data_IF_659333415925
#
_entry.id   IF_659333415925
#
_cell.length_a   1.000
_cell.length_b   1.000
_cell.length_c   1.000
_cell.angle_alpha   90.00
_cell.angle_beta   90.00
_cell.angle_gamma   90.00
#
_symmetry.space_group_name_H-M   'P 1'
#
loop_
_entity.id
_entity.type
_entity.pdbx_description
1 polymer ?
#
# COMPACT_ATOMS: atom_id res chain seq x y z
N UNK A 1 -8.88 -21.34 -8.37
CA UNK A 1 -9.74 -20.52 -9.16
C UNK A 1 -10.85 -19.89 -8.08
N UNK A 2 -11.84 -20.71 -7.74
CA UNK A 2 -12.91 -20.12 -6.79
C UNK A 2 -12.51 -19.73 -5.15
N UNK A 3 -11.21 -20.12 -4.97
CA UNK A 3 -10.71 -19.61 -3.77
C UNK A 3 -9.94 -18.30 -3.88
N UNK A 4 -9.11 -18.24 -5.16
CA UNK A 4 -8.89 -17.06 -5.41
C UNK A 4 -9.46 -15.91 -5.43
N UNK A 5 -10.30 -16.09 -6.41
CA UNK A 5 -11.39 -15.15 -6.53
C UNK A 5 -12.62 -14.71 -5.15
N UNK A 6 -12.43 -15.59 -4.49
CA UNK A 6 -13.47 -15.12 -3.27
C UNK A 6 -12.34 -14.23 -2.45
N UNK A 7 -11.39 -14.91 -1.88
CA UNK A 7 -9.86 -13.99 -1.26
C UNK A 7 -9.73 -12.43 -1.84
N UNK A 8 -9.88 -12.89 -3.35
CA UNK A 8 -9.89 -10.61 -4.29
C UNK A 8 -10.51 -10.31 -3.34
N UNK A 9 -12.00 -10.97 -3.77
CA UNK A 9 -13.08 -10.59 -3.23
C UNK A 9 -13.39 -9.52 -1.72
N UNK A 10 -13.15 -10.98 -1.03
CA UNK A 10 -12.28 -10.00 0.57
C UNK A 10 -11.45 -9.20 0.84
N UNK A 11 -10.59 -9.39 -0.10
CA UNK A 11 -9.33 -8.09 -0.11
C UNK A 11 -9.71 -6.94 -0.77
N UNK A 12 -10.43 -7.33 -1.61
CA UNK A 12 -10.86 -5.46 -2.20
C UNK A 12 -11.71 -4.80 -1.32
N UNK A 13 -12.74 -5.62 -0.87
CA UNK A 13 -13.78 -5.16 0.12
C UNK A 13 -12.41 -4.65 1.14
N UNK A 14 -11.32 -4.93 1.99
CA UNK A 14 -10.54 -4.10 2.82
C UNK A 14 -10.10 -3.36 2.28
N UNK A 15 -9.58 -3.52 1.35
CA UNK A 15 -8.84 -2.57 0.21
C UNK A 15 -9.85 -1.37 0.30
N UNK A 16 -11.17 -1.56 0.37
CA UNK A 16 -11.72 -0.11 -0.45
C UNK A 16 -12.26 0.36 0.66
N UNK A 17 -12.87 -0.02 2.18
CA UNK A 17 -12.58 0.41 3.62
C UNK A 17 -10.88 0.98 4.19
N UNK A 18 -10.34 0.56 3.82
CA UNK A 18 -8.96 1.03 4.49
C UNK A 18 -8.85 2.60 3.17
N UNK A 19 -9.01 2.67 2.33
CA UNK A 19 -9.08 3.62 1.47
C UNK A 19 -9.72 4.64 1.95
N UNK A 20 -10.80 4.37 2.36
CA UNK A 20 -11.43 5.49 3.11
C UNK A 20 -11.46 6.11 4.20
N UNK A 21 -11.05 5.10 5.11
CA UNK A 21 -10.41 5.18 6.50
C UNK A 21 -9.48 6.05 6.27
N UNK A 22 -8.18 6.32 5.54
CA UNK A 22 -7.22 7.18 4.74
C UNK A 22 -7.34 7.98 4.61
N UNK A 23 -8.49 7.98 3.74
CA UNK A 23 -8.93 9.52 3.18
C UNK A 23 -9.95 10.31 4.41
N UNK A 24 -10.80 9.53 5.16
CA UNK A 24 -11.12 10.21 6.21
C UNK A 24 -10.44 10.80 7.21
N UNK A 25 -9.30 10.33 7.69
CA UNK A 25 -7.95 10.79 8.31
C UNK A 25 -6.74 11.38 8.10
N UNK A 26 -7.18 12.05 6.85
CA UNK A 26 -6.38 13.03 6.06
C UNK A 26 -4.82 12.27 5.82
N UNK A 27 -4.82 11.06 5.96
CA UNK A 27 -3.70 10.61 5.74
C UNK A 27 -3.22 10.24 3.91
N UNK A 28 -3.70 10.45 3.24
CA UNK A 28 -3.94 10.24 1.67
C UNK A 28 -2.31 10.88 0.96
N UNK A 29 -1.73 11.48 1.78
CA UNK A 29 -0.56 11.78 1.44
C UNK A 29 0.64 12.29 2.95
N UNK A 30 0.27 10.90 3.05
CA UNK A 30 1.29 10.86 4.15
C UNK A 30 2.59 10.16 4.04
N UNK A 31 2.80 9.32 2.54
CA UNK A 31 3.88 8.64 1.91
C UNK A 31 4.28 9.58 0.88
N UNK A 32 5.64 9.73 1.07
CA UNK A 32 6.24 10.92 -0.68
C UNK A 32 6.38 9.91 -1.46
N UNK A 33 6.77 9.04 -1.76
CA UNK A 33 7.51 8.09 -2.62
C UNK A 33 6.45 6.81 -2.52
N UNK A 34 6.70 5.74 -3.20
CA UNK A 34 6.35 4.59 -3.53
C UNK A 34 7.37 3.76 -4.38
N UNK A 35 7.25 1.86 -4.08
CA UNK A 35 6.64 1.46 -3.09
C UNK A 35 7.24 1.43 -1.68
N UNK A 36 7.89 2.61 -1.41
CA UNK A 36 8.55 3.02 0.15
C UNK A 36 7.71 3.93 0.56
N UNK A 37 8.16 4.35 1.96
CA UNK A 37 7.38 5.23 2.50
C UNK A 37 8.73 6.12 2.91
N UNK A 38 9.65 7.45 2.93
CA UNK A 38 10.34 7.90 3.03
C UNK A 38 11.65 7.16 2.92
N UNK A 39 11.87 7.02 1.44
CA UNK A 39 12.45 5.54 1.37
C UNK A 39 13.01 4.18 2.14
N UNK A 40 12.21 3.89 3.15
CA UNK A 40 11.89 2.74 3.99
C UNK A 40 11.02 1.80 3.42
N UNK A 41 11.12 0.75 2.74
CA UNK A 41 10.48 -0.67 2.31
C UNK A 41 9.07 -1.02 2.94
N UNK A 42 10.10 -1.17 4.72
CA UNK A 42 9.18 -1.91 5.51
C UNK A 42 9.36 -0.68 6.91
N UNK A 43 8.13 -0.04 7.29
CA UNK A 43 8.44 0.80 8.27
C UNK A 43 8.41 2.05 7.63
N UNK A 44 7.99 3.10 8.68
CA UNK A 44 8.26 4.76 8.72
C UNK A 44 9.15 5.05 9.50
N UNK A 45 10.21 6.26 9.24
CA UNK A 45 11.15 6.77 9.91
C UNK A 45 10.33 6.59 11.23
N UNK A 46 11.26 6.41 12.46
CA UNK A 46 10.57 6.94 13.88
C UNK A 46 11.90 7.16 14.83
N UNK A 47 13.17 6.67 14.31
CA UNK A 47 14.64 7.23 15.32
C UNK A 47 15.04 8.33 14.64
N UNK A 48 15.31 9.76 15.32
CA UNK A 48 15.86 11.12 15.18
C UNK A 48 16.60 10.83 14.31
N UNK A 49 17.52 10.15 13.79
CA UNK A 49 18.57 10.13 12.56
C UNK A 49 17.73 9.74 11.00
N UNK A 50 16.82 8.80 11.02
CA UNK A 50 16.28 8.63 10.37
C UNK A 50 15.11 9.70 9.98
N UNK A 51 14.58 10.55 10.73
CA UNK A 51 14.08 11.70 10.68
C UNK A 51 14.83 12.72 9.92
N UNK A 52 16.18 12.79 10.12
CA UNK A 52 16.82 14.20 9.68
C UNK A 52 17.17 13.36 8.39
N UNK A 53 17.49 12.01 8.26
CA UNK A 53 17.17 11.75 6.46
C UNK A 53 16.50 12.47 5.77
N UNK A 54 14.93 11.79 6.21
CA UNK A 54 13.76 12.03 5.65
C UNK A 54 13.86 13.18 5.39
N UNK A 55 14.17 14.28 6.24
CA UNK A 55 14.18 15.70 6.30
C UNK A 55 14.88 16.55 4.88
N UNK A 56 16.15 15.89 4.66
CA UNK A 56 17.00 16.09 3.77
C UNK A 56 16.62 15.48 1.99
N UNK A 57 16.09 14.46 2.34
CA UNK A 57 15.85 13.83 1.42
C UNK A 57 14.49 13.91 0.37
N UNK A 58 13.39 14.43 1.18
CA UNK A 58 11.96 15.24 1.16
C UNK A 58 11.57 16.29 1.74
N UNK A 59 12.44 17.30 1.66
CA UNK A 59 12.25 19.04 1.79
C UNK A 59 10.74 19.16 1.77
N UNK A 60 10.60 19.68 2.56
CA UNK A 60 9.24 19.99 3.06
C UNK A 60 8.42 19.23 3.09
N UNK A 61 8.40 18.01 3.05
CA UNK A 61 7.37 16.99 3.66
C UNK A 61 7.62 16.39 5.07
N UNK A 62 7.35 17.31 6.22
CA UNK A 62 7.51 16.64 7.86
C UNK A 62 6.58 15.47 7.88
N UNK A 63 7.95 14.21 8.29
CA UNK A 63 7.32 12.95 8.48
C UNK A 63 6.09 12.73 9.76
N UNK A 64 5.09 12.57 9.58
CA UNK A 64 3.45 12.37 9.93
C UNK A 64 3.51 10.91 10.13
N UNK A 65 4.42 10.17 11.09
CA UNK A 65 4.70 8.65 11.66
C UNK A 65 3.09 7.74 11.35
N UNK A 66 2.00 8.51 12.10
CA UNK A 66 0.40 7.86 12.07
C UNK A 66 0.11 7.93 10.63
N UNK A 67 0.23 8.85 9.50
CA UNK A 67 -0.45 9.16 8.33
C UNK A 67 0.41 8.39 7.47
N UNK A 68 1.43 8.07 7.49
CA UNK A 68 2.36 7.61 6.34
C UNK A 68 2.30 5.76 7.00
N UNK A 69 1.70 5.38 8.30
CA UNK A 69 1.38 4.17 7.87
C UNK A 69 0.36 3.77 7.79
N UNK A 70 -0.98 4.53 8.13
CA UNK A 70 -2.15 4.47 7.40
C UNK A 70 -2.10 4.46 5.76
N UNK A 71 -1.07 5.07 5.04
CA UNK A 71 -0.91 5.51 3.96
C UNK A 71 -0.40 4.22 3.44
N UNK A 72 0.94 3.60 4.01
CA UNK A 72 1.52 2.77 3.55
C UNK A 72 0.87 1.25 3.62
N UNK A 73 0.05 0.93 4.55
CA UNK A 73 -0.70 -0.16 4.98
C UNK A 73 -1.74 -0.07 3.70
N UNK A 74 -2.42 0.41 3.39
CA UNK A 74 -3.57 0.34 2.54
C UNK A 74 -2.69 0.64 1.27
N UNK A 75 -1.56 1.25 0.58
CA UNK A 75 -0.87 0.68 -0.51
C UNK A 75 -0.02 -0.94 -0.68
N UNK A 76 0.11 -0.75 0.91
CA UNK A 76 0.61 -2.73 0.75
C UNK A 76 -0.54 -3.28 0.11
N UNK A 77 -1.76 -3.79 0.95
CA UNK A 77 -2.83 -3.90 0.28
C UNK A 77 -3.30 -3.99 -0.87
N UNK A 78 -3.48 -2.24 -1.46
CA UNK A 78 -3.91 -2.58 -2.69
C UNK A 78 -2.81 -3.45 -4.08
N UNK A 79 -1.50 -3.45 -3.29
CA UNK A 79 -0.57 -3.93 -4.44
C UNK A 79 -0.52 -5.33 -4.12
N UNK A 80 -0.98 -6.07 -3.12
CA UNK A 80 -1.30 -7.47 -2.80
C UNK A 80 -2.37 -7.94 -3.97
N UNK A 81 -3.96 -7.35 -3.74
CA UNK A 81 -4.86 -7.07 -4.87
C UNK A 81 -4.57 -7.05 -5.91
N UNK A 82 -3.62 -6.09 -6.51
CA UNK A 82 -3.30 -6.09 -7.90
C UNK A 82 -2.43 -7.60 -8.45
N UNK A 83 -1.71 -7.96 -7.68
CA UNK A 83 -0.83 -9.10 -7.89
C UNK A 83 -2.07 -10.30 -8.05
N UNK A 84 -2.83 -10.67 -7.07
CA UNK A 84 -3.66 -11.41 -6.87
C UNK A 84 -4.75 -11.23 -8.29
N UNK A 85 -5.10 -10.15 -8.73
CA UNK A 85 -5.74 -9.86 -9.79
C UNK A 85 -4.66 -10.86 -10.97
N UNK A 86 -4.37 -10.53 -11.10
CA UNK A 86 -2.98 -10.68 -12.82
C UNK A 86 -2.49 -12.32 -12.33
N UNK A 87 -2.48 -12.83 -11.24
CA UNK A 87 -2.35 -14.38 -11.10
C UNK A 87 -3.84 -14.77 -11.61
N UNK A 88 -4.68 -14.54 -11.07
CA UNK A 88 -6.45 -15.05 -11.76
C UNK A 88 -6.24 -14.96 -13.32
N UNK A 89 -6.42 -13.59 -13.43
CA UNK A 89 -6.11 -13.30 -15.25
C UNK A 89 -5.23 -14.35 -15.67
N UNK A 90 -3.89 -14.76 -15.43
CA UNK A 90 -2.95 -15.39 -15.95
C UNK A 90 -3.16 -16.64 -15.74
N UNK A 91 -4.17 -17.26 -14.78
CA UNK A 91 -4.80 -18.55 -14.78
C UNK A 91 -5.68 -18.79 -15.47
N UNK A 92 -6.69 -17.89 -15.71
CA UNK A 92 -7.49 -17.87 -16.64
C UNK A 92 -7.10 -17.84 -18.06
N UNK A 93 -6.41 -17.13 -18.63
CA UNK A 93 -5.64 -17.19 -20.06
C UNK A 93 -5.72 -18.50 -20.45
N UNK A 94 -4.69 -18.94 -19.85
CA UNK A 94 -3.47 -20.61 -19.15
C UNK A 94 -4.51 -21.62 -19.48
N UNK A 95 -5.87 -21.81 -18.95
CA UNK A 95 -7.08 -22.73 -19.08
C UNK A 95 -7.96 -22.91 -20.61
N UNK A 96 -7.86 -21.76 -21.12
CA UNK A 96 -8.74 -21.29 -22.21
C UNK A 96 -7.76 -21.43 -23.65
N UNK A 97 -6.04 -21.87 -23.19
CA UNK A 97 -5.48 -21.80 -24.35
C UNK A 97 -5.19 -23.49 -24.67
N UNK A 98 -5.47 -24.28 -22.94
CA UNK A 98 -5.31 -25.72 -23.57
C UNK A 98 -7.29 -26.40 -23.15
#
# INVERSE_FOLDING_TARGET
>A
MKHLVSAALVLAFVVVSLGAYVRLSDAGLGCPDWPGCYGHLLGVPDAAHEHAAAAVAFPGKPVEAAKAWKEMIHRYAAGILGLLILAIAAHAWRREER
#
